data_IF_245215765575
#
_entry.id   IF_245215765575
#
_cell.length_a   1.000
_cell.length_b   1.000
_cell.length_c   1.000
_cell.angle_alpha   90.00
_cell.angle_beta   90.00
_cell.angle_gamma   90.00
#
_symmetry.space_group_name_H-M   'P 1'
#
loop_
_entity.id
_entity.type
_entity.pdbx_description
1 polymer ?
#
# COMPACT_ATOMS: atom_id res chain seq x y z
N UNK A 1 11.50 20.68 -3.47
CA UNK A 1 12.30 21.52 -4.12
C UNK A 1 11.55 21.82 -5.60
N UNK A 2 11.32 20.87 -6.34
CA UNK A 2 11.08 21.03 -7.92
C UNK A 2 9.31 22.06 -8.31
N UNK A 3 9.46 22.25 -7.39
CA UNK A 3 7.80 22.67 -7.48
C UNK A 3 7.31 23.83 -8.66
N UNK A 4 8.57 24.81 -8.63
CA UNK A 4 8.54 26.02 -9.94
C UNK A 4 8.83 24.90 -11.56
N UNK A 5 9.57 24.06 -11.44
CA UNK A 5 10.21 23.23 -12.85
C UNK A 5 8.94 21.94 -13.07
N UNK A 6 8.12 21.74 -12.15
CA UNK A 6 6.82 21.03 -12.44
C UNK A 6 6.01 21.91 -13.17
N UNK A 7 5.42 23.04 -12.46
CA UNK A 7 4.62 24.13 -13.21
C UNK A 7 4.86 24.49 -14.39
N UNK A 8 6.42 24.42 -14.78
CA UNK A 8 7.13 24.95 -15.87
C UNK A 8 7.25 24.47 -17.29
N UNK A 9 7.03 22.73 -16.79
CA UNK A 9 6.53 21.78 -17.88
C UNK A 9 5.69 21.68 -18.06
N UNK A 10 4.27 21.62 -17.08
CA UNK A 10 3.41 21.48 -17.76
C UNK A 10 2.62 22.94 -18.73
N UNK A 11 2.98 23.93 -18.30
CA UNK A 11 2.93 25.12 -18.98
C UNK A 11 3.65 25.11 -20.50
N UNK A 12 4.97 24.13 -20.53
CA UNK A 12 5.74 23.80 -21.68
C UNK A 12 4.94 22.99 -23.01
N UNK A 13 4.07 22.37 -22.09
CA UNK A 13 3.40 20.95 -22.61
C UNK A 13 1.87 21.25 -23.05
N UNK A 14 1.32 22.79 -22.40
CA UNK A 14 0.56 23.32 -23.11
C UNK A 14 0.40 24.02 -24.30
N UNK A 15 1.63 24.60 -23.64
CA UNK A 15 2.08 25.53 -25.04
C UNK A 15 2.70 24.86 -26.46
N UNK A 16 3.52 23.73 -26.52
CA UNK A 16 3.65 23.02 -27.04
C UNK A 16 1.99 21.68 -27.77
N UNK A 17 1.34 22.19 -27.02
CA UNK A 17 -0.52 21.62 -27.67
C UNK A 17 -0.13 19.86 -27.33
N UNK A 18 0.88 19.36 -26.66
CA UNK A 18 0.83 18.03 -26.01
C UNK A 18 -0.28 17.92 -25.33
N UNK A 19 -0.78 18.85 -24.23
CA UNK A 19 -2.42 18.60 -23.35
C UNK A 19 -2.86 19.98 -23.49
N UNK A 20 -4.51 19.62 -23.35
CA UNK A 20 -5.27 20.44 -23.00
C UNK A 20 -4.98 21.63 -21.74
N UNK A 21 -6.21 22.56 -21.81
CA UNK A 21 -6.58 23.55 -20.78
C UNK A 21 -7.25 22.79 -19.25
N UNK A 22 -8.14 21.55 -19.63
CA UNK A 22 -8.54 20.86 -18.69
C UNK A 22 -7.19 20.00 -17.67
N UNK A 23 -6.60 19.60 -19.02
CA UNK A 23 -5.50 18.77 -18.25
C UNK A 23 -4.54 19.41 -17.71
N UNK A 24 -3.92 20.34 -18.34
CA UNK A 24 -3.19 21.26 -17.55
C UNK A 24 -3.87 22.00 -16.11
N UNK A 25 -5.01 21.85 -16.22
CA UNK A 25 -5.74 22.77 -14.77
C UNK A 25 -5.01 21.45 -13.76
N UNK A 26 -6.08 20.30 -14.19
CA UNK A 26 -5.77 18.73 -13.18
C UNK A 26 -4.48 18.37 -12.91
N UNK A 27 -3.55 18.76 -14.09
CA UNK A 27 -2.28 18.45 -13.36
C UNK A 27 -1.55 19.33 -12.51
N UNK A 28 -1.76 20.92 -12.92
CA UNK A 28 -1.59 21.86 -11.85
C UNK A 28 -1.87 21.41 -10.14
N UNK A 29 -3.49 20.82 -10.37
CA UNK A 29 -4.24 20.70 -9.20
C UNK A 29 -3.29 19.92 -8.45
N UNK A 30 -2.81 18.45 -9.30
CA UNK A 30 -2.22 17.58 -8.54
C UNK A 30 -0.80 18.04 -8.25
N UNK A 31 -0.34 18.75 -8.69
CA UNK A 31 1.24 19.47 -8.25
C UNK A 31 1.03 20.06 -7.02
N UNK A 32 0.15 20.62 -7.25
CA UNK A 32 -0.42 21.79 -5.86
C UNK A 32 -0.49 20.61 -4.68
N UNK A 33 -1.38 19.74 -4.54
CA UNK A 33 -1.75 18.66 -3.82
C UNK A 33 -0.51 17.96 -3.01
N UNK A 34 0.31 17.71 -3.81
CA UNK A 34 1.97 16.67 -3.90
C UNK A 34 2.67 17.76 -2.98
N UNK A 35 2.69 19.21 -3.08
CA UNK A 35 2.77 20.11 -2.33
C UNK A 35 2.87 20.71 -1.08
N UNK A 36 1.75 20.44 -1.41
CA UNK A 36 0.80 20.79 0.20
C UNK A 36 1.17 19.65 0.87
N UNK A 37 0.90 18.63 0.47
CA UNK A 37 1.21 17.30 1.27
C UNK A 37 2.66 17.21 2.26
N UNK A 38 3.35 17.69 1.25
CA UNK A 38 4.99 17.68 1.56
C UNK A 38 5.29 18.87 2.48
N UNK A 39 4.68 19.57 1.97
CA UNK A 39 5.08 21.24 3.19
C UNK A 39 4.18 20.66 4.49
N UNK A 40 2.92 20.33 4.65
CA UNK A 40 2.49 19.31 5.94
C UNK A 40 3.31 18.50 6.46
N UNK A 41 3.40 17.42 5.89
CA UNK A 41 4.53 16.77 6.41
C UNK A 41 5.92 16.93 6.84
N UNK A 42 6.78 17.63 6.47
CA UNK A 42 8.04 19.06 6.73
C UNK A 42 7.10 19.15 8.42
N UNK A 43 6.43 20.07 8.10
CA UNK A 43 5.81 20.69 9.63
C UNK A 43 5.59 19.74 10.41
N UNK A 44 4.89 18.94 9.70
CA UNK A 44 4.36 17.61 11.26
C UNK A 44 5.78 16.71 11.54
N UNK A 45 6.97 16.52 10.96
CA UNK A 45 8.22 16.62 11.11
C UNK A 45 8.83 16.93 12.42
N UNK A 46 8.51 18.34 12.14
CA UNK A 46 9.75 19.25 13.11
C UNK A 46 8.57 19.05 13.65
N UNK A 47 7.19 18.99 14.34
CA UNK A 47 6.63 19.20 15.23
C UNK A 47 7.03 17.62 16.24
N UNK A 48 7.21 16.35 15.26
CA UNK A 48 7.36 15.57 16.40
C UNK A 48 8.51 15.24 16.83
N UNK A 49 9.28 15.60 15.93
CA UNK A 49 11.07 15.52 16.56
C UNK A 49 11.19 16.61 17.96
N UNK A 50 10.24 17.88 17.68
CA UNK A 50 10.43 18.98 19.20
C UNK A 50 9.78 17.87 20.39
N UNK A 51 8.48 17.54 20.11
CA UNK A 51 8.01 16.71 21.17
C UNK A 51 8.73 15.41 21.73
N UNK A 52 9.54 14.56 20.46
CA UNK A 52 10.32 13.80 21.19
C UNK A 52 11.48 14.41 21.99
N UNK A 53 12.11 15.24 21.56
CA UNK A 53 13.01 15.96 22.60
C UNK A 53 12.59 16.55 23.48
N UNK A 54 11.62 17.17 23.87
CA UNK A 54 10.79 17.51 24.96
C UNK A 54 10.36 16.32 26.17
N UNK A 55 9.91 15.35 25.32
CA UNK A 55 9.70 13.72 26.43
C UNK A 55 10.84 13.33 26.42
N UNK A 56 12.11 13.46 26.00
CA UNK A 56 13.54 12.92 26.34
C UNK A 56 14.25 13.77 27.48
N UNK A 57 13.83 14.86 27.37
CA UNK A 57 13.85 15.75 28.66
C UNK A 57 13.21 15.73 29.71
N UNK A 58 11.96 15.52 29.82
CA UNK A 58 10.73 15.55 30.82
C UNK A 58 11.09 13.99 31.86
N UNK A 59 11.57 13.14 30.74
CA UNK A 59 12.20 11.76 31.13
C UNK A 59 13.40 11.85 32.28
N UNK A 60 14.24 12.27 32.15
CA UNK A 60 15.44 12.62 32.32
C UNK A 60 15.34 13.49 33.67
N UNK A 61 14.51 14.51 33.77
CA UNK A 61 13.96 14.97 34.90
C UNK A 61 13.86 14.82 35.86
N UNK A 62 12.47 13.58 35.33
CA UNK A 62 11.68 13.06 36.30
C UNK A 62 12.99 12.12 36.98
N UNK A 63 13.67 11.30 36.12
CA UNK A 63 14.11 10.46 36.81
C UNK A 63 14.96 10.51 37.52
N UNK A 64 16.23 11.88 37.82
CA UNK A 64 17.02 12.53 38.21
C UNK A 64 16.29 13.38 39.23
N UNK A 65 15.22 14.01 39.09
CA UNK A 65 15.10 14.48 40.24
C UNK A 65 13.97 13.96 41.47
N UNK A 66 13.54 12.98 40.58
CA UNK A 66 12.64 11.77 41.29
C UNK A 66 14.00 11.04 42.25
N UNK A 67 14.91 10.65 41.88
CA UNK A 67 15.94 9.65 42.26
C UNK A 67 16.44 11.16 43.85
N UNK A 68 16.79 11.87 43.21
CA UNK A 68 17.41 12.63 44.34
C UNK A 68 16.39 13.38 45.76
N UNK A 69 14.99 13.51 45.23
CA UNK A 69 14.10 13.59 46.04
C UNK A 69 13.51 12.45 46.94
N UNK A 70 13.43 11.42 46.31
CA UNK A 70 13.26 10.05 46.79
C UNK A 70 13.97 9.46 48.24
N UNK A 71 15.43 9.60 47.43
CA UNK A 71 16.97 9.13 48.77
C UNK A 71 16.88 10.76 49.32
N UNK A 72 17.26 12.30 48.96
CA UNK A 72 17.27 12.92 50.00
C UNK A 72 16.15 13.59 50.91
N UNK A 73 14.54 13.06 50.63
CA UNK A 73 13.74 13.68 51.38
C UNK A 73 12.80 12.69 52.12
N UNK A 74 12.88 11.57 51.08
CA UNK A 74 11.67 10.36 51.54
C UNK A 74 12.66 9.02 52.23
N UNK A 75 13.66 9.42 52.16
CA UNK A 75 15.09 8.08 52.69
C UNK A 75 14.68 6.94 51.76
N UNK A 76 14.42 6.61 50.76
CA UNK A 76 14.34 5.57 50.12
C UNK A 76 15.96 4.83 49.58
N UNK A 77 16.06 3.52 49.59
CA UNK A 77 17.16 3.32 48.79
C UNK A 77 17.58 3.57 47.64
N UNK A 78 18.46 3.74 46.99
CA UNK A 78 18.76 3.89 45.44
C UNK A 78 17.59 3.04 44.35
N UNK A 79 17.71 1.78 44.69
CA UNK A 79 16.50 0.73 43.77
C UNK A 79 15.64 0.93 44.27
N UNK A 80 14.92 1.55 45.35
CA UNK A 80 13.43 1.40 45.54
C UNK A 80 12.88 2.90 45.18
N UNK A 81 13.95 3.62 44.54
CA UNK A 81 13.69 5.18 44.26
C UNK A 81 13.45 5.22 42.91
N UNK A 82 14.57 4.23 42.20
CA UNK A 82 14.70 4.61 41.19
C UNK A 82 13.48 3.70 40.35
N UNK A 83 13.25 2.46 40.80
CA UNK A 83 11.69 1.76 40.71
C UNK A 83 10.28 2.60 40.58
N UNK A 84 10.06 3.19 41.76
CA UNK A 84 9.11 4.36 41.72
C UNK A 84 9.02 5.52 41.15
N UNK A 85 10.35 5.78 40.99
CA UNK A 85 10.18 6.84 39.47
C UNK A 85 10.93 6.70 38.36
N UNK A 86 11.15 5.73 38.16
CA UNK A 86 10.86 5.21 36.52
C UNK A 86 9.31 4.64 36.54
N UNK A 87 8.66 3.64 37.00
CA UNK A 87 7.23 3.95 36.19
C UNK A 87 6.58 4.81 36.67
N UNK A 88 6.92 5.91 37.58
CA UNK A 88 5.93 6.92 37.67
C UNK A 88 5.97 7.96 36.10
N UNK A 89 7.68 8.25 35.89
CA UNK A 89 7.84 8.74 34.49
C UNK A 89 7.63 8.15 33.34
N UNK A 90 7.36 6.77 33.31
CA UNK A 90 6.98 6.08 31.93
C UNK A 90 5.36 6.11 32.04
N UNK A 91 4.71 6.21 32.99
CA UNK A 91 2.63 6.82 33.27
C UNK A 91 2.68 7.61 32.22
N UNK A 92 3.63 9.12 33.16
CA UNK A 92 3.50 10.10 32.91
C UNK A 92 3.87 10.46 31.36
N UNK A 93 4.57 9.71 30.73
CA UNK A 93 5.03 9.99 29.12
C UNK A 93 4.07 8.95 28.70
N UNK A 94 3.22 8.26 28.95
CA UNK A 94 2.39 6.94 28.00
C UNK A 94 0.80 8.22 28.32
N UNK A 95 0.78 8.60 29.04
CA UNK A 95 -0.54 9.21 29.65
C UNK A 95 -0.52 10.80 28.89
N UNK A 96 0.63 11.72 28.77
CA UNK A 96 1.14 12.93 27.48
C UNK A 96 0.60 12.29 25.83
N UNK A 97 1.89 11.12 25.35
CA UNK A 97 1.90 10.69 23.95
C UNK A 97 0.66 10.45 23.36
N UNK A 98 0.01 9.60 24.26
CA UNK A 98 -1.48 8.53 23.44
C UNK A 98 -2.35 9.88 23.34
N UNK A 99 -2.67 11.49 23.58
CA UNK A 99 -3.50 12.39 23.71
C UNK A 99 -2.77 12.79 22.03
N UNK A 100 -1.66 13.52 21.77
CA UNK A 100 -1.20 14.09 21.27
C UNK A 100 -0.83 13.30 19.96
N UNK A 101 -0.54 11.89 19.89
CA UNK A 101 -1.09 11.19 18.97
C UNK A 101 -1.66 11.35 18.01
N UNK A 102 -3.11 10.98 18.84
CA UNK A 102 -4.54 11.31 18.49
C UNK A 102 -5.02 12.63 18.09
N UNK A 103 -4.96 13.26 18.25
CA UNK A 103 -4.88 14.46 18.03
C UNK A 103 -4.53 14.92 16.88
N UNK A 104 -2.77 14.45 16.67
CA UNK A 104 -1.98 15.09 15.68
C UNK A 104 -2.65 14.18 14.44
N UNK A 105 -2.89 12.80 14.52
CA UNK A 105 -3.23 12.05 13.48
C UNK A 105 -4.82 12.30 12.39
N UNK A 106 -5.34 12.74 13.92
CA UNK A 106 -6.63 13.43 13.58
C UNK A 106 -6.86 14.86 13.04
N UNK A 107 -5.84 15.55 12.93
CA UNK A 107 -5.74 17.07 12.55
C UNK A 107 -4.76 16.11 10.99
N UNK A 108 -3.79 15.80 10.89
CA UNK A 108 -3.30 15.38 9.55
C UNK A 108 -4.47 14.73 8.96
N UNK A 109 -5.70 13.80 9.02
CA UNK A 109 -6.47 13.36 8.46
C UNK A 109 -8.06 14.68 8.21
N UNK A 110 -7.74 15.40 8.85
CA UNK A 110 -8.47 16.77 8.54
C UNK A 110 -7.33 17.24 7.36
N UNK A 111 -6.63 17.74 7.67
CA UNK A 111 -5.73 18.63 6.86
C UNK A 111 -5.59 18.23 5.14
N UNK A 112 -5.34 16.97 5.34
CA UNK A 112 -4.79 15.94 4.08
C UNK A 112 -6.08 15.94 3.29
N UNK A 113 -7.41 15.97 3.55
CA UNK A 113 -8.85 15.61 2.94
C UNK A 113 -9.87 16.62 2.84
N UNK A 114 -9.30 18.31 3.30
CA UNK A 114 -10.44 19.12 2.70
C UNK A 114 -10.32 19.30 1.48
N UNK A 115 -9.40 19.11 0.79
CA UNK A 115 -9.09 19.36 -0.83
C UNK A 115 -10.37 18.73 -1.96
N UNK A 116 -11.52 17.84 -0.68
CA UNK A 116 -12.33 16.97 -1.71
C UNK A 116 -13.72 18.05 -1.10
N UNK A 117 -14.79 18.62 -1.87
CA UNK A 117 -15.66 19.54 -2.36
C UNK A 117 -16.92 18.78 -1.39
N UNK A 118 -17.35 17.73 -0.67
CA UNK A 118 -17.76 17.23 -0.28
C UNK A 118 -18.34 17.54 1.56
N UNK A 119 -18.95 18.04 2.19
CA UNK A 119 -19.25 17.99 3.38
C UNK A 119 -18.85 16.31 4.24
N UNK A 120 -17.90 16.65 4.63
CA UNK A 120 -17.42 15.36 5.44
C UNK A 120 -18.91 14.81 6.52
N UNK A 121 -19.02 14.99 7.31
CA UNK A 121 -20.45 14.97 8.08
C UNK A 121 -21.01 14.16 7.00
N UNK A 122 -21.49 14.49 5.97
CA UNK A 122 -22.39 13.27 4.95
C UNK A 122 -21.63 12.31 4.55
N UNK A 123 -20.02 12.46 4.24
CA UNK A 123 -19.09 11.38 3.64
C UNK A 123 -18.93 10.48 5.10
N UNK A 124 -19.01 11.23 6.21
CA UNK A 124 -18.45 10.06 7.80
C UNK A 124 -19.96 8.91 7.70
N UNK A 125 -21.25 9.62 7.54
CA UNK A 125 -22.30 9.46 7.53
C UNK A 125 -22.62 8.06 6.72
N UNK A 126 -22.64 8.48 5.48
CA UNK A 126 -22.96 7.70 4.78
C UNK A 126 -22.19 6.35 4.73
N UNK A 127 -20.16 6.49 4.78
CA UNK A 127 -19.68 5.23 5.10
C UNK A 127 -20.05 4.33 6.09
N UNK A 128 -20.12 5.04 7.56
CA UNK A 128 -20.48 4.47 8.57
C UNK A 128 -21.57 3.86 8.49
N UNK A 129 -22.87 4.24 7.90
CA UNK A 129 -24.23 3.89 8.09
C UNK A 129 -24.66 2.64 6.63
N UNK A 130 -23.78 3.52 5.92
CA UNK A 130 -23.41 2.35 4.75
C UNK A 130 -22.93 1.07 4.33
N UNK A 131 -21.60 0.90 5.72
CA UNK A 131 -21.18 -0.44 5.19
C UNK A 131 -21.72 -1.35 6.14
N UNK A 132 -22.21 -2.32 6.10
CA UNK A 132 -22.96 -3.65 6.38
C UNK A 132 -22.17 -4.52 7.77
N UNK A 133 -20.70 -3.98 7.62
CA UNK A 133 -19.72 -4.74 8.64
C UNK A 133 -19.35 -3.77 9.83
N UNK A 134 -19.34 -2.77 9.43
CA UNK A 134 -19.15 -1.74 10.60
C UNK A 134 -20.51 -1.50 11.42
N UNK A 135 -21.60 -1.65 11.11
CA UNK A 135 -22.64 -1.74 11.72
C UNK A 135 -22.52 -3.26 12.09
N UNK A 136 -22.43 -4.48 11.82
CA UNK A 136 -22.79 -5.83 12.85
C UNK A 136 -21.55 -5.76 13.69
N UNK A 137 -20.45 -4.92 13.64
CA UNK A 137 -19.37 -5.02 14.30
C UNK A 137 -19.84 -4.22 15.52
N UNK A 138 -20.39 -3.13 15.87
CA UNK A 138 -21.18 -2.18 16.76
C UNK A 138 -21.97 -2.85 17.23
N UNK A 139 -22.62 -3.60 16.63
CA UNK A 139 -23.71 -4.23 17.13
C UNK A 139 -23.54 -5.09 18.21
N UNK A 140 -21.99 -5.92 18.14
CA UNK A 140 -21.82 -7.22 18.55
C UNK A 140 -21.30 -6.03 20.07
N UNK A 141 -20.24 -5.18 19.72
CA UNK A 141 -19.57 -4.55 20.88
C UNK A 141 -21.02 -4.12 21.58
N UNK A 142 -21.72 -3.69 21.13
CA UNK A 142 -23.12 -2.74 21.79
C UNK A 142 -23.78 -4.24 22.38
N UNK A 143 -23.57 -5.79 22.07
CA UNK A 143 -24.49 -6.47 22.94
C UNK A 143 -23.70 -7.18 24.06
N UNK A 144 -22.09 -6.94 23.36
CA UNK A 144 -21.18 -7.26 24.79
C UNK A 144 -21.15 -6.52 26.04
N UNK A 145 -21.83 -5.38 25.85
CA UNK A 145 -21.09 -4.06 26.50
C UNK A 145 -22.82 -3.92 27.63
N UNK A 146 -23.63 -4.66 26.57
CA UNK A 146 -24.80 -4.87 27.08
C UNK A 146 -25.04 -5.99 28.01
N UNK A 147 -24.65 -6.94 27.89
CA UNK A 147 -23.90 -7.88 28.73
C UNK A 147 -23.39 -7.86 30.06
N UNK A 148 -22.72 -6.73 30.30
CA UNK A 148 -21.87 -6.47 31.08
C UNK A 148 -22.65 -5.88 32.67
N UNK A 149 -22.88 -6.71 33.91
CA UNK A 149 -23.47 -6.34 35.07
C UNK A 149 -23.08 -4.95 35.25
N UNK A 150 -23.70 -3.89 35.66
CA UNK A 150 -23.81 -2.65 36.04
C UNK A 150 -23.72 -1.31 35.02
N UNK A 151 -24.17 -1.89 33.80
CA UNK A 151 -24.00 -1.30 32.57
C UNK A 151 -26.04 -1.09 32.30
N UNK A 152 -26.31 0.16 31.82
CA UNK A 152 -27.71 0.12 30.87
C UNK A 152 -28.18 -0.67 30.21
N UNK A 153 -28.60 -1.95 30.54
CA UNK A 153 -28.77 -3.08 29.93
C UNK A 153 -29.63 -3.32 28.93
N UNK A 154 -30.78 -2.69 28.68
CA UNK A 154 -32.17 -2.32 27.77
C UNK A 154 -31.65 -1.38 26.82
N UNK A 155 -30.81 -0.45 26.88
CA UNK A 155 -30.27 0.94 25.78
C UNK A 155 -28.87 0.52 25.10
N UNK A 156 -28.25 -0.12 25.66
CA UNK A 156 -27.51 -1.11 25.03
C UNK A 156 -27.31 -2.29 23.87
N UNK A 157 -28.58 -3.33 24.65
CA UNK A 157 -29.34 -4.38 23.97
C UNK A 157 -30.16 -3.48 22.82
N UNK A 158 -30.98 -2.38 23.47
CA UNK A 158 -31.65 -1.83 22.21
C UNK A 158 -31.14 -1.70 20.98
N UNK A 159 -29.91 -0.47 21.22
CA UNK A 159 -29.33 -0.19 19.96
C UNK A 159 -28.05 -0.96 19.94
N UNK A 160 -27.98 -1.94 20.32
CA UNK A 160 -27.23 -3.15 19.39
C UNK A 160 -28.03 -3.97 18.25
N UNK A 161 -29.49 -4.54 18.93
CA UNK A 161 -30.07 -4.86 17.50
C UNK A 161 -30.76 -3.90 16.61
N UNK A 162 -31.10 -3.14 17.01
CA UNK A 162 -31.03 -1.65 15.99
C UNK A 162 -30.26 -1.44 15.15
N UNK A 163 -28.90 -1.76 15.45
CA UNK A 163 -27.53 -1.74 14.61
C UNK A 163 -27.38 -3.02 13.85
N UNK A 164 -27.64 -3.76 14.71
CA UNK A 164 -27.83 -5.62 13.76
C UNK A 164 -28.88 -5.90 12.46
N UNK A 165 -30.17 -5.27 12.73
CA UNK A 165 -31.08 -4.86 12.12
C UNK A 165 -30.70 -4.30 10.80
N UNK A 166 -29.80 -3.37 10.74
CA UNK A 166 -29.47 -1.64 9.96
C UNK A 166 -28.65 -2.50 8.98
N UNK A 167 -27.51 -3.60 9.75
CA UNK A 167 -26.66 -4.49 9.14
C UNK A 167 -27.52 -5.38 7.74
N UNK A 168 -27.99 -6.15 8.24
CA UNK A 168 -29.06 -6.92 7.60
C UNK A 168 -29.85 -6.41 6.44
N UNK A 169 -30.51 -5.41 6.93
CA UNK A 169 -31.17 -4.28 5.74
C UNK A 169 -30.25 -4.53 4.56
N UNK A 170 -29.18 -3.93 5.38
CA UNK A 170 -28.28 -2.68 4.16
C UNK A 170 -27.40 -4.31 3.00
N UNK A 171 -27.50 -5.47 3.76
CA UNK A 171 -26.42 -6.48 3.48
C UNK A 171 -27.48 -7.08 2.31
N UNK A 172 -29.18 -7.22 2.41
CA UNK A 172 -29.96 -7.75 1.83
C UNK A 172 -30.81 -6.82 0.56
N UNK A 173 -30.27 -5.66 0.69
CA UNK A 173 -30.54 -4.56 -0.27
C UNK A 173 -29.33 -4.78 -1.15
N UNK A 174 -28.08 -4.42 -0.60
CA UNK A 174 -26.99 -5.09 -1.77
C UNK A 174 -27.27 -6.42 -2.28
N UNK A 175 -27.75 -7.60 -1.70
CA UNK A 175 -28.21 -8.42 -2.53
C UNK A 175 -29.20 -8.97 -3.23
N UNK A 176 -29.99 -7.58 -3.11
CA UNK A 176 -30.97 -7.81 -4.38
C UNK A 176 -31.23 -7.12 -5.63
N UNK A 177 -29.92 -5.77 -4.91
CA UNK A 177 -29.08 -5.33 -6.41
C UNK A 177 -27.74 -5.95 -7.05
N UNK A 178 -27.82 -7.51 -6.62
CA UNK A 178 -26.42 -8.01 -7.03
C UNK A 178 -26.04 -7.96 -8.33
N UNK A 179 -26.07 -7.54 -9.03
CA UNK A 179 -25.73 -6.56 -10.18
C UNK A 179 -24.72 -6.04 -10.23
N UNK A 180 -24.22 -4.95 -9.59
CA UNK A 180 -23.32 -4.12 -9.11
C UNK A 180 -22.25 -3.60 -7.97
N UNK A 181 -22.66 -4.35 -7.06
CA UNK A 181 -22.10 -4.77 -5.58
C UNK A 181 -20.83 -5.51 -6.08
N UNK A 182 -20.86 -6.54 -6.94
CA UNK A 182 -19.88 -7.26 -7.59
C UNK A 182 -18.82 -6.98 -8.60
N UNK A 183 -19.08 -5.57 -8.70
CA UNK A 183 -18.05 -5.20 -9.82
C UNK A 183 -17.28 -4.33 -8.65
N UNK A 184 -18.06 -3.36 -8.29
CA UNK A 184 -17.78 -2.56 -6.78
C UNK A 184 -16.25 -3.07 -6.04
N UNK A 185 -16.68 -4.33 -5.35
CA UNK A 185 -15.93 -5.60 -4.85
C UNK A 185 -14.82 -6.00 -5.56
N UNK A 186 -14.86 -6.01 -6.70
CA UNK A 186 -14.28 -6.16 -7.97
C UNK A 186 -13.04 -5.25 -8.52
N UNK A 187 -13.60 -3.72 -8.07
CA UNK A 187 -13.05 -2.45 -8.65
C UNK A 187 -11.88 -2.57 -7.82
N UNK A 188 -12.35 -2.16 -6.31
CA UNK A 188 -11.91 -2.64 -5.23
C UNK A 188 -10.89 -3.01 -4.71
N UNK A 189 -10.80 -4.34 -5.26
CA UNK A 189 -9.52 -5.66 -5.20
C UNK A 189 -9.30 -4.97 -6.61
N UNK A 190 -9.20 -4.72 -7.56
CA UNK A 190 -8.10 -4.81 -8.90
C UNK A 190 -7.90 -3.42 -8.54
N UNK A 191 -8.03 -2.24 -7.67
CA UNK A 191 -7.37 -1.25 -7.49
C UNK A 191 -6.54 -1.15 -6.47
N UNK A 192 -6.91 -2.68 -5.13
CA UNK A 192 -6.02 -2.70 -3.90
C UNK A 192 -4.66 -3.46 -5.04
N UNK A 193 -4.97 -4.19 -6.18
CA UNK A 193 -3.80 -5.21 -6.78
C UNK A 193 -2.90 -4.30 -7.89
N UNK A 194 -4.01 -2.94 -8.23
CA UNK A 194 -2.92 -2.26 -9.20
C UNK A 194 -2.16 -1.25 -7.72
N UNK A 195 -2.77 -0.71 -7.22
CA UNK A 195 -1.49 -0.30 -5.82
C UNK A 195 -0.63 -0.83 -5.77
N UNK A 196 -1.06 -2.38 -5.12
CA UNK A 196 0.40 -3.44 -4.71
C UNK A 196 0.90 -3.56 -5.73
N UNK A 197 0.72 -3.17 -6.99
CA UNK A 197 1.56 -3.39 -8.19
C UNK A 197 2.38 -2.23 -8.49
N UNK A 198 2.16 -0.66 -8.06
CA UNK A 198 2.43 0.08 -8.47
C UNK A 198 3.45 0.07 -7.52
N UNK A 199 3.31 -0.64 -6.30
CA UNK A 199 4.29 -0.30 -5.22
C UNK A 199 5.57 -1.37 -5.66
N UNK A 200 5.34 -2.46 -6.55
CA UNK A 200 6.08 -3.00 -7.33
C UNK A 200 7.10 -2.62 -8.46
N UNK A 201 5.88 -1.45 -9.16
CA UNK A 201 6.71 -0.91 -10.36
C UNK A 201 7.65 -0.13 -9.86
N UNK A 202 8.08 0.09 -8.61
CA UNK A 202 9.15 0.89 -8.15
C UNK A 202 10.75 0.60 -7.69
N UNK A 203 10.52 -1.01 -7.86
CA UNK A 203 11.70 -1.94 -7.29
C UNK A 203 12.61 -1.48 -8.02
N UNK A 204 13.79 -0.63 -8.11
CA UNK A 204 14.91 -0.71 -8.60
C UNK A 204 15.38 -2.36 -9.14
N UNK A 205 15.32 -2.43 -10.60
CA UNK A 205 16.14 -3.51 -10.68
C UNK A 205 16.98 -4.01 -9.95
N UNK A 206 16.62 -5.24 -9.56
CA UNK A 206 17.23 -6.78 -8.38
C UNK A 206 18.02 -7.60 -9.42
N UNK A 207 18.76 -8.40 -8.31
CA UNK A 207 19.36 -9.72 -8.50
C UNK A 207 18.56 -10.50 -9.25
N UNK A 208 17.30 -10.39 -8.56
CA UNK A 208 16.05 -11.34 -8.69
C UNK A 208 15.49 -11.06 -10.03
N UNK A 209 15.83 -9.90 -10.79
CA UNK A 209 15.26 -9.55 -12.29
C UNK A 209 16.22 -10.16 -13.39
N UNK A 210 17.25 -10.60 -12.89
CA UNK A 210 18.42 -11.34 -13.63
C UNK A 210 18.05 -12.73 -13.85
N UNK A 211 17.34 -12.70 -15.19
CA UNK A 211 16.97 -13.88 -15.77
C UNK A 211 17.59 -14.86 -15.94
N UNK A 212 18.00 -16.23 -15.58
CA UNK A 212 19.13 -17.73 -15.68
C UNK A 212 19.14 -17.39 -17.28
N UNK A 213 20.84 -17.67 -17.07
CA UNK A 213 21.00 -17.76 -18.98
C UNK A 213 20.19 -19.28 -19.43
N UNK A 214 19.79 -19.16 -20.30
CA UNK A 214 19.15 -20.69 -21.67
C UNK A 214 20.46 -21.21 -21.63
N UNK A 215 20.07 -22.47 -21.51
CA UNK A 215 21.37 -23.17 -22.05
C UNK A 215 21.40 -23.08 -23.55
N UNK A 216 20.17 -23.58 -24.27
CA UNK A 216 20.06 -23.28 -25.98
C UNK A 216 18.82 -22.47 -26.05
N UNK A 217 19.15 -21.66 -26.68
CA UNK A 217 17.95 -20.42 -27.13
C UNK A 217 17.96 -20.41 -28.67
N UNK A 218 16.92 -19.76 -28.82
CA UNK A 218 16.23 -19.61 -30.62
C UNK A 218 15.93 -18.47 -30.40
N UNK A 219 16.55 -17.44 -30.72
CA UNK A 219 15.93 -16.02 -31.46
C UNK A 219 15.59 -15.62 -33.11
N UNK A 220 14.25 -15.50 -32.99
CA UNK A 220 13.73 -15.49 -34.12
C UNK A 220 13.31 -13.90 -34.38
N UNK A 221 13.50 -13.97 -35.51
CA UNK A 221 12.74 -12.23 -36.58
C UNK A 221 11.50 -12.22 -36.61
N UNK A 222 10.62 -11.30 -36.48
CA UNK A 222 9.41 -10.88 -36.66
C UNK A 222 8.39 -11.79 -37.47
N UNK A 223 9.14 -12.16 -38.89
CA UNK A 223 8.29 -12.96 -39.78
C UNK A 223 8.53 -14.36 -39.88
N UNK A 224 9.38 -15.12 -38.90
CA UNK A 224 9.16 -15.97 -38.54
C UNK A 224 8.65 -16.51 -37.48
N UNK A 225 7.97 -15.57 -36.69
CA UNK A 225 7.15 -16.05 -35.22
C UNK A 225 5.95 -16.68 -35.87
N UNK A 226 5.31 -17.02 -36.88
CA UNK A 226 4.27 -17.77 -36.77
C UNK A 226 4.84 -19.04 -37.63
N UNK A 227 5.31 -19.28 -37.69
CA UNK A 227 6.59 -20.88 -37.71
C UNK A 227 6.80 -21.39 -36.18
N UNK A 228 6.71 -20.75 -35.04
CA UNK A 228 6.94 -21.05 -34.03
C UNK A 228 5.56 -21.08 -32.94
N UNK A 229 4.64 -20.39 -33.52
CA UNK A 229 3.54 -20.36 -32.80
C UNK A 229 2.23 -21.42 -32.59
N UNK A 230 2.46 -22.50 -31.82
CA UNK A 230 1.19 -23.64 -32.46
C UNK A 230 -0.47 -22.95 -32.85
N UNK A 231 -0.79 -21.75 -31.96
CA UNK A 231 -2.44 -21.02 -32.21
C UNK A 231 -2.08 -20.73 -34.23
N UNK A 232 -1.37 -20.56 -34.60
CA UNK A 232 -1.17 -20.07 -36.24
C UNK A 232 -0.48 -21.56 -37.01
N UNK A 233 -0.68 -22.79 -36.76
CA UNK A 233 -0.13 -23.89 -37.38
C UNK A 233 1.70 -24.35 -37.38
N UNK A 234 2.27 -23.40 -36.41
CA UNK A 234 3.11 -23.68 -36.64
C UNK A 234 4.27 -24.89 -36.28
N UNK A 235 5.12 -25.46 -37.00
CA UNK A 235 5.47 -26.99 -36.83
C UNK A 235 6.76 -26.44 -36.50
N UNK A 236 7.53 -25.56 -36.40
CA UNK A 236 9.15 -25.79 -35.88
C UNK A 236 8.78 -26.63 -34.08
N UNK A 237 8.21 -25.80 -33.24
CA UNK A 237 8.09 -26.88 -31.93
C UNK A 237 8.17 -27.71 -32.10
N UNK A 238 7.30 -28.91 -32.35
CA UNK A 238 6.92 -30.20 -32.97
C UNK A 238 8.36 -30.72 -33.53
N UNK A 239 9.58 -30.25 -34.54
CA UNK A 239 10.12 -30.80 -35.35
C UNK A 239 11.65 -30.41 -33.92
N UNK A 240 11.55 -29.24 -33.28
CA UNK A 240 12.78 -29.42 -32.21
C UNK A 240 12.65 -30.25 -31.46
N UNK A 241 11.36 -30.39 -30.93
CA UNK A 241 10.93 -31.64 -29.89
C UNK A 241 11.61 -32.96 -30.42
N UNK A 242 11.34 -33.54 -31.79
CA UNK A 242 11.87 -34.13 -32.42
C UNK A 242 13.46 -34.39 -32.88
N UNK A 243 14.36 -33.44 -32.78
CA UNK A 243 15.41 -33.36 -32.94
C UNK A 243 16.53 -33.80 -30.96
N UNK A 244 15.74 -33.19 -30.53
CA UNK A 244 15.99 -33.01 -29.38
C UNK A 244 15.72 -34.44 -28.68
N UNK A 245 14.89 -35.55 -29.05
CA UNK A 245 14.40 -36.81 -29.14
C UNK A 245 15.28 -37.85 -29.52
N UNK A 246 15.66 -37.33 -30.79
CA UNK A 246 16.94 -37.97 -31.91
C UNK A 246 18.23 -38.26 -31.20
N UNK A 247 18.72 -36.75 -31.08
CA UNK A 247 19.95 -36.27 -29.96
C UNK A 247 20.21 -37.20 -29.15
N UNK A 248 18.85 -36.83 -28.20
CA UNK A 248 19.05 -37.77 -27.32
C UNK A 248 19.52 -39.02 -26.91
N UNK A 249 18.91 -39.41 -27.56
CA UNK A 249 18.98 -41.27 -28.01
C UNK A 249 20.43 -41.63 -28.83
N UNK A 250 20.94 -40.66 -29.34
CA UNK A 250 22.16 -40.93 -29.97
C UNK A 250 23.36 -40.30 -28.90
N UNK A 251 23.13 -39.31 -28.20
CA UNK A 251 24.12 -39.10 -27.67
C UNK A 251 24.11 -39.82 -25.91
N UNK A 252 23.34 -40.27 -25.27
CA UNK A 252 22.83 -41.10 -24.46
C UNK A 252 22.57 -40.47 -23.24
N UNK A 253 22.43 -38.91 -23.46
CA UNK A 253 22.12 -38.08 -22.41
C UNK A 253 20.40 -37.30 -22.79
N UNK A 254 19.95 -36.47 -21.67
CA UNK A 254 18.68 -35.93 -22.30
C UNK A 254 19.49 -34.43 -22.89
N UNK A 255 19.51 -34.09 -24.12
CA UNK A 255 19.43 -32.55 -24.40
C UNK A 255 18.67 -31.22 -23.53
N UNK A 256 18.90 -30.97 -22.87
CA UNK A 256 18.10 -29.51 -22.45
C UNK A 256 17.66 -29.10 -23.54
N UNK A 257 16.31 -28.53 -22.53
CA UNK A 257 14.83 -27.88 -23.78
C UNK A 257 15.92 -26.27 -24.38
N UNK A 258 15.47 -26.39 -25.59
CA UNK A 258 15.26 -24.79 -26.19
C UNK A 258 13.95 -23.65 -25.91
N UNK A 259 14.83 -23.07 -25.47
CA UNK A 259 13.94 -21.63 -25.07
C UNK A 259 13.74 -20.68 -26.71
N UNK A 260 12.59 -20.70 -27.03
CA UNK A 260 12.54 -19.72 -27.86
C UNK A 260 11.74 -18.30 -27.80
N UNK A 261 12.35 -17.29 -28.42
CA UNK A 261 12.24 -15.50 -27.73
C UNK A 261 12.42 -14.86 -29.40
N UNK A 262 11.16 -14.15 -29.33
CA UNK A 262 11.55 -13.50 -30.55
C UNK A 262 12.35 -12.25 -30.10
N UNK A 263 13.28 -11.78 -30.67
CA UNK A 263 14.28 -10.65 -31.01
C UNK A 263 13.59 -10.00 -32.18
N UNK A 264 13.29 -8.43 -31.94
CA UNK A 264 13.49 -7.35 -32.84
C UNK A 264 14.34 -6.61 -33.22
N UNK A 265 15.41 -7.22 -32.41
CA UNK A 265 17.08 -6.56 -33.13
C UNK A 265 17.56 -7.41 -34.69
N UNK A 266 16.54 -8.98 -34.39
CA UNK A 266 17.44 -9.76 -36.14
C UNK A 266 16.55 -9.21 -37.10
N UNK A 267 17.22 -9.03 -38.26
CA UNK A 267 16.31 -8.79 -39.25
C UNK A 267 14.68 -10.04 -39.50
N UNK A 268 14.53 -9.22 -40.06
CA UNK A 268 12.83 -9.86 -40.19
C UNK A 268 12.80 -11.32 -40.30
N UNK A 269 13.80 -12.34 -41.53
CA UNK A 269 13.80 -13.47 -41.35
C UNK A 269 15.39 -14.27 -41.27
N UNK A 270 15.71 -13.20 -40.31
CA UNK A 270 16.60 -14.27 -39.30
C UNK A 270 16.51 -14.83 -37.79
N UNK A 271 17.72 -15.95 -37.95
CA UNK A 271 17.35 -16.31 -36.53
C UNK A 271 18.66 -16.22 -36.03
N UNK A 272 19.08 -17.03 -34.98
CA UNK A 272 19.86 -16.93 -34.04
C UNK A 272 20.07 -17.95 -32.81
N UNK A 273 20.97 -19.24 -33.11
CA UNK A 273 20.70 -19.92 -31.68
C UNK A 273 21.91 -19.69 -30.85
N UNK A 274 21.67 -19.46 -29.98
CA UNK A 274 22.60 -19.34 -28.57
C UNK A 274 22.82 -20.27 -27.62
N UNK A 275 24.05 -20.43 -27.07
CA UNK A 275 24.48 -21.72 -26.31
C UNK A 275 25.17 -20.91 -25.32
N UNK A 276 24.51 -21.58 -23.58
CA UNK A 276 24.84 -20.60 -22.34
C UNK A 276 24.96 -18.76 -22.59
N UNK A 277 24.11 -18.51 -23.73
CA UNK A 277 23.67 -17.15 -23.73
C UNK A 277 24.90 -16.72 -24.85
N UNK A 278 25.97 -17.49 -25.11
CA UNK A 278 26.41 -17.03 -26.85
C UNK A 278 25.76 -17.29 -28.02
N UNK A 279 26.42 -16.61 -29.19
CA UNK A 279 25.58 -16.77 -30.19
C UNK A 279 27.01 -17.79 -31.21
N UNK A 280 25.94 -18.69 -31.71
CA UNK A 280 26.87 -19.97 -32.22
C UNK A 280 26.21 -19.79 -34.15
#
# INVERSE_FOLDING_TARGET
DAMPGKQMSIDADLNAGVIDQEEAKTRRAEVSQEADFYGAMDGASKFVRGDAIAGILILLINIIGGLAIGMAQYNLGFSDALKVYALLTIGDGLVAQIPSLLLSTAAAIIVTRVNSSQDMGNQIMVQMFGSPQALAIAAVILVIMGVIPGMPHFAFLGLGTLCAAGAYWIYYRRQAEGGQVREEEKEARKVEEMAAQRENEFKELGWDDVQPVDAIGLEVGYRLIPLVDKSQGGQLLGRIKGVRKKLSQELGFLVPSVHIRDNLDLLPNAYRITLMGVAI
#
